data_IF_136395501750
#
_entry.id   IF_136395501750
#
_cell.length_a   1.000
_cell.length_b   1.000
_cell.length_c   1.000
_cell.angle_alpha   90.00
_cell.angle_beta   90.00
_cell.angle_gamma   90.00
#
_symmetry.space_group_name_H-M   'P 1'
#
loop_
_entity.id
_entity.type
_entity.pdbx_description
1 polymer ?
#
# COMPACT_ATOMS: atom_id res chain seq x y z
N UNK A 1 -7.21 9.07 -15.03
CA UNK A 1 -7.11 10.46 -14.23
C UNK A 1 -6.31 10.51 -13.07
N UNK A 2 -7.11 9.56 -11.82
CA UNK A 2 -6.92 9.61 -10.85
C UNK A 2 -5.33 9.27 -10.31
N UNK A 3 -4.76 7.81 -10.87
CA UNK A 3 -3.46 7.93 -10.86
C UNK A 3 -2.26 9.00 -10.96
N UNK A 4 -2.74 10.00 -12.24
CA UNK A 4 -1.88 11.08 -12.28
C UNK A 4 -2.10 11.66 -11.13
N UNK A 5 -3.32 12.14 -11.18
CA UNK A 5 -2.94 13.34 -9.95
C UNK A 5 -2.18 12.89 -8.55
N UNK A 6 -2.45 11.72 -8.01
CA UNK A 6 -2.07 11.16 -6.90
C UNK A 6 -0.65 10.77 -6.93
N UNK A 7 0.02 10.55 -7.95
CA UNK A 7 1.32 10.21 -8.53
C UNK A 7 2.26 11.41 -7.88
N UNK A 8 2.38 12.62 -7.82
CA UNK A 8 3.23 13.74 -7.51
C UNK A 8 3.30 13.37 -5.95
N UNK A 9 2.26 13.14 -5.38
CA UNK A 9 2.16 13.35 -3.41
C UNK A 9 2.46 11.79 -3.00
N UNK A 10 2.92 10.64 -3.87
CA UNK A 10 3.41 9.54 -4.06
C UNK A 10 5.10 9.81 -3.92
N UNK A 11 4.99 10.34 -4.57
CA UNK A 11 6.66 10.30 -5.29
C UNK A 11 7.87 11.36 -4.53
N UNK A 12 6.85 12.82 -4.08
CA UNK A 12 7.85 13.73 -3.53
C UNK A 12 6.88 14.64 -2.13
N UNK A 13 7.25 14.96 -1.46
CA UNK A 13 7.06 15.35 -0.18
C UNK A 13 5.82 16.39 -0.10
N UNK A 14 6.16 17.20 -1.22
CA UNK A 14 5.37 18.55 -1.92
C UNK A 14 4.38 18.30 -2.82
N UNK A 15 4.33 16.82 -3.52
CA UNK A 15 3.97 16.55 -4.97
C UNK A 15 2.35 16.80 -5.05
N UNK A 16 1.85 16.93 -3.52
CA UNK A 16 0.44 17.23 -3.53
C UNK A 16 0.23 19.10 -4.12
N UNK A 17 0.70 19.62 -3.73
CA UNK A 17 0.58 21.31 -4.58
C UNK A 17 1.19 20.81 -6.24
N UNK A 18 1.77 20.35 -6.59
CA UNK A 18 1.62 19.84 -8.15
C UNK A 18 0.36 19.67 -8.56
N UNK A 19 0.14 18.80 -8.27
CA UNK A 19 -1.23 18.31 -8.49
C UNK A 19 -2.53 19.38 -8.30
N UNK A 20 -2.58 19.88 -6.94
CA UNK A 20 -3.46 21.50 -6.90
C UNK A 20 -3.28 22.57 -8.56
N UNK A 21 -1.78 22.76 -8.57
CA UNK A 21 -1.95 23.43 -9.52
C UNK A 21 -2.46 23.16 -10.88
N UNK A 22 -2.05 21.98 -11.48
CA UNK A 22 -2.95 21.29 -12.77
C UNK A 22 -4.23 22.05 -12.45
N UNK A 23 -5.30 21.47 -11.64
CA UNK A 23 -6.26 21.61 -11.46
C UNK A 23 -7.00 22.94 -10.98
N UNK A 24 -6.10 24.29 -10.71
CA UNK A 24 -6.42 25.32 -10.32
C UNK A 24 -6.36 26.43 -11.68
N UNK A 25 -5.34 25.83 -12.69
CA UNK A 25 -4.59 26.52 -13.75
C UNK A 25 -5.93 27.28 -14.53
N UNK A 26 -5.57 28.16 -14.98
CA UNK A 26 -6.30 29.31 -15.64
C UNK A 26 -5.91 29.21 -17.37
N UNK A 27 -4.53 29.41 -17.19
CA UNK A 27 -3.44 29.08 -18.71
C UNK A 27 -3.39 27.75 -19.32
N UNK A 28 -3.70 27.52 -20.31
CA UNK A 28 -4.18 26.90 -21.53
C UNK A 28 -2.63 25.62 -21.36
N UNK A 29 -1.84 26.81 -22.02
CA UNK A 29 -0.15 26.64 -22.14
C UNK A 29 0.45 25.59 -20.75
N UNK A 30 0.45 26.81 -19.73
CA UNK A 30 1.33 26.27 -18.33
C UNK A 30 0.30 25.14 -18.19
N UNK A 31 -1.30 25.12 -18.16
CA UNK A 31 -1.95 23.79 -18.02
C UNK A 31 -1.49 22.68 -18.15
N UNK A 32 -0.71 22.74 -20.11
CA UNK A 32 -0.49 21.68 -20.69
C UNK A 32 0.62 20.76 -20.11
N UNK A 33 2.04 21.79 -19.76
CA UNK A 33 3.11 21.54 -19.36
C UNK A 33 2.87 21.05 -18.01
N UNK A 34 2.29 21.47 -17.02
CA UNK A 34 1.67 20.93 -15.65
C UNK A 34 1.17 19.52 -15.94
N UNK A 35 0.49 18.96 -16.50
CA UNK A 35 0.26 18.07 -17.34
C UNK A 35 0.99 16.59 -17.47
N UNK A 36 1.65 17.68 -18.70
CA UNK A 36 3.41 16.62 -18.96
C UNK A 36 4.31 16.07 -17.64
N UNK A 37 4.31 17.14 -17.02
CA UNK A 37 4.95 16.52 -16.19
C UNK A 37 4.66 15.70 -14.83
N UNK A 38 3.46 15.98 -14.99
CA UNK A 38 2.61 14.81 -13.74
C UNK A 38 2.45 13.44 -14.44
N UNK A 39 2.51 13.34 -16.34
CA UNK A 39 2.09 12.56 -17.28
C UNK A 39 4.16 11.75 -16.69
N UNK A 40 4.78 12.37 -16.55
CA UNK A 40 6.89 11.75 -16.58
C UNK A 40 6.50 11.34 -15.26
N UNK A 41 6.14 12.22 -14.05
CA UNK A 41 6.21 11.64 -12.86
C UNK A 41 5.27 10.19 -12.39
N UNK A 42 4.07 10.01 -13.31
CA UNK A 42 3.34 8.76 -13.39
C UNK A 42 3.98 7.81 -13.76
N UNK A 43 4.71 7.88 -15.18
CA UNK A 43 5.75 6.96 -15.94
C UNK A 43 6.76 6.42 -14.84
N UNK A 44 7.32 7.23 -13.80
CA UNK A 44 8.64 7.05 -13.48
C UNK A 44 8.29 6.61 -12.13
N UNK A 45 6.70 7.10 -11.41
CA UNK A 45 6.42 5.93 -10.17
C UNK A 45 5.69 4.40 -10.59
N UNK A 46 5.21 4.18 -11.88
CA UNK A 46 5.53 3.09 -12.61
C UNK A 46 6.69 2.15 -12.60
N UNK A 47 7.53 2.71 -13.16
CA UNK A 47 8.60 1.72 -13.02
C UNK A 47 9.47 1.62 -11.44
N UNK A 48 9.36 2.29 -11.11
CA UNK A 48 9.86 1.79 -9.60
C UNK A 48 9.03 1.06 -8.84
N UNK A 49 8.09 1.31 -9.12
CA UNK A 49 6.50 0.27 -8.01
C UNK A 49 6.88 -0.98 -8.46
N UNK A 50 7.43 -1.16 -9.91
CA UNK A 50 7.13 -2.61 -10.50
C UNK A 50 8.62 -3.52 -9.90
N UNK A 51 9.74 -2.54 -10.72
CA UNK A 51 10.37 -3.62 -9.89
C UNK A 51 10.88 -3.63 -8.35
N UNK A 52 10.05 -2.78 -7.26
CA UNK A 52 9.94 -3.09 -5.69
C UNK A 52 8.68 -4.18 -5.43
N UNK A 53 7.71 -4.57 -6.59
CA UNK A 53 6.83 -5.62 -6.74
C UNK A 53 7.35 -6.53 -6.85
N UNK A 54 8.16 -7.10 -8.04
CA UNK A 54 9.06 -8.20 -8.70
C UNK A 54 9.67 -8.45 -7.17
N UNK A 55 10.72 -7.62 -6.45
CA UNK A 55 11.30 -8.22 -5.13
C UNK A 55 10.27 -8.59 -4.30
N UNK A 56 9.30 -7.39 -4.00
CA UNK A 56 8.18 -7.89 -2.72
C UNK A 56 7.71 -9.67 -3.36
N UNK A 57 7.53 -9.64 -4.36
CA UNK A 57 6.82 -10.98 -4.68
C UNK A 57 7.52 -12.55 -4.55
N UNK A 58 8.66 -12.31 -4.86
CA UNK A 58 9.87 -13.22 -4.57
C UNK A 58 10.10 -13.40 -2.87
N UNK A 59 10.06 -12.17 -2.31
CA UNK A 59 10.32 -12.65 -0.88
C UNK A 59 8.70 -13.46 0.03
N UNK A 60 7.93 -12.96 -0.90
CA UNK A 60 6.45 -13.57 -0.53
C UNK A 60 6.18 -15.10 -0.66
N UNK A 61 6.87 -16.17 -1.76
CA UNK A 61 6.23 -16.89 -2.25
C UNK A 61 6.27 -18.08 -1.24
N UNK A 62 7.10 -18.05 -0.16
CA UNK A 62 6.81 -18.97 0.74
C UNK A 62 6.48 -18.42 2.50
N UNK A 63 5.86 -16.92 2.46
CA UNK A 63 5.46 -17.24 3.46
C UNK A 63 4.00 -17.10 3.65
N UNK A 64 3.40 -18.10 4.93
CA UNK A 64 2.38 -17.86 5.66
C UNK A 64 1.28 -16.37 5.39
N UNK A 65 0.11 -16.32 5.48
CA UNK A 65 -0.42 -15.27 6.18
C UNK A 65 -0.22 -14.71 7.19
N UNK A 66 -0.29 -13.65 7.80
CA UNK A 66 -0.28 -12.44 6.53
C UNK A 66 1.43 -12.73 6.45
N UNK A 67 1.31 -12.19 4.99
CA UNK A 67 2.81 -11.61 4.48
C UNK A 67 3.33 -10.57 5.22
N UNK A 68 4.84 -10.71 5.07
CA UNK A 68 5.20 -9.01 6.02
C UNK A 68 7.03 -9.11 5.01
N UNK A 69 6.88 -7.94 3.91
CA UNK A 69 8.42 -8.00 3.74
C UNK A 69 8.63 -6.65 4.18
N UNK A 70 10.35 -6.35 4.07
CA UNK A 70 10.81 -4.99 4.68
C UNK A 70 11.60 -5.03 3.63
N UNK A 71 11.22 -3.51 2.79
CA UNK A 71 12.03 -3.22 2.01
C UNK A 71 12.79 -2.16 2.13
N UNK A 72 13.97 -2.11 2.46
CA UNK A 72 14.69 -0.63 2.83
C UNK A 72 14.91 0.25 1.34
N UNK A 73 14.73 1.14 1.48
CA UNK A 73 14.83 2.54 0.39
C UNK A 73 13.15 2.47 -0.51
N UNK A 74 12.49 1.62 -0.61
CA UNK A 74 11.06 1.43 -0.47
C UNK A 74 10.40 3.33 -0.14
N UNK A 75 10.31 4.17 -1.04
CA UNK A 75 9.74 5.36 -0.62
C UNK A 75 7.51 5.35 0.09
N UNK A 76 7.79 6.00 1.55
CA UNK A 76 6.62 5.74 1.98
C UNK A 76 5.23 5.74 1.14
N UNK A 77 5.02 6.33 0.08
CA UNK A 77 3.85 7.15 -0.09
C UNK A 77 4.22 5.58 -1.48
N UNK A 78 4.64 4.97 -1.63
CA UNK A 78 4.56 3.45 -2.24
C UNK A 78 4.10 2.09 -1.50
N UNK A 79 4.41 2.03 -0.31
CA UNK A 79 4.28 0.84 0.49
C UNK A 79 2.67 0.45 0.27
N UNK A 80 1.66 1.56 0.38
CA UNK A 80 0.23 0.49 0.19
C UNK A 80 0.30 -0.54 -1.38
N UNK A 81 0.84 0.74 -1.98
CA UNK A 81 0.79 0.37 -3.44
C UNK A 81 1.39 -1.33 -3.89
N UNK A 82 2.39 -1.40 -2.99
CA UNK A 82 2.95 -2.48 -2.97
C UNK A 82 2.17 -3.60 -2.19
N UNK A 83 1.62 -3.47 -1.28
CA UNK A 83 1.19 -4.12 -0.02
C UNK A 83 -0.18 -4.45 -0.83
N UNK A 84 -1.31 -3.69 -1.49
CA UNK A 84 -2.20 -3.66 -2.35
C UNK A 84 -2.07 -5.23 -3.39
N UNK A 85 -0.82 -5.12 -3.69
CA UNK A 85 -0.51 -5.85 -5.13
C UNK A 85 0.20 -7.28 -4.63
N UNK A 86 0.45 -7.12 -3.22
CA UNK A 86 0.55 -8.55 -2.66
C UNK A 86 -0.13 -9.28 -2.05
N UNK A 87 -0.98 -8.44 -1.51
CA UNK A 87 -2.90 -8.97 -1.33
C UNK A 87 -3.31 -9.72 -2.04
N UNK A 88 -3.31 -8.90 -4.03
CA UNK A 88 -3.59 -9.08 -5.18
C UNK A 88 -3.54 -10.57 -5.53
N UNK A 89 -2.29 -10.55 -5.32
CA UNK A 89 -1.21 -11.50 -5.97
C UNK A 89 -1.30 -12.99 -5.12
N UNK A 90 -1.32 -12.94 -4.04
CA UNK A 90 -1.80 -13.89 -2.67
C UNK A 90 -3.00 -14.09 -2.19
N UNK A 91 -3.67 -13.41 -2.26
CA UNK A 91 -5.00 -13.50 -1.77
C UNK A 91 -4.90 -13.64 -0.51
N UNK A 92 -3.82 -12.86 0.47
CA UNK A 92 -3.85 -13.02 1.46
C UNK A 92 -3.44 -11.70 2.06
N UNK A 93 -3.68 -11.47 3.78
CA UNK A 93 -2.87 -9.90 4.25
C UNK A 93 -1.98 -10.26 4.05
N UNK A 94 -1.40 -8.50 3.69
CA UNK A 94 -0.50 -8.00 3.47
C UNK A 94 1.01 -6.99 4.55
N UNK A 95 1.83 -6.74 4.65
CA UNK A 95 2.32 -5.78 5.63
C UNK A 95 3.80 -5.48 4.79
N UNK A 96 3.90 -4.38 4.54
CA UNK A 96 5.46 -3.69 3.90
C UNK A 96 5.78 -3.09 4.65
N UNK A 97 7.08 -2.75 5.06
CA UNK A 97 8.02 -1.93 5.74
C UNK A 97 9.20 -1.67 5.04
N UNK A 98 9.36 -0.07 5.12
CA UNK A 98 10.22 0.79 5.09
C UNK A 98 10.92 1.60 5.95
N UNK A 99 12.05 1.36 5.91
CA UNK A 99 13.07 2.52 6.34
C UNK A 99 12.22 4.08 6.13
N UNK A 100 12.06 4.59 7.27
CA UNK A 100 11.96 6.24 7.13
C UNK A 100 12.77 7.17 6.83
N UNK A 101 12.50 8.37 6.43
CA UNK A 101 13.92 9.59 6.35
C UNK A 101 14.75 10.26 7.63
N UNK A 102 13.58 9.58 8.50
CA UNK A 102 13.90 9.65 9.97
C UNK A 102 14.72 8.25 10.32
N UNK A 103 16.03 8.43 11.16
CA UNK A 103 16.78 7.77 11.36
C UNK A 103 16.36 6.73 12.43
N UNK A 104 16.30 5.24 12.50
CA UNK A 104 15.93 4.54 13.37
C UNK A 104 14.54 4.23 13.30
N UNK A 105 13.75 4.69 12.29
CA UNK A 105 12.14 5.03 12.19
C UNK A 105 11.30 4.16 10.95
N UNK A 106 11.01 3.01 11.03
CA UNK A 106 10.21 2.12 10.09
C UNK A 106 8.88 2.40 10.02
N UNK A 107 8.34 2.37 8.76
CA UNK A 107 6.84 2.86 8.38
C UNK A 107 6.85 1.53 7.44
N UNK A 108 5.45 1.55 7.26
CA UNK A 108 4.66 0.29 7.11
C UNK A 108 3.07 0.74 6.70
N UNK A 109 2.56 -0.24 5.53
CA UNK A 109 1.16 -0.30 5.42
C UNK A 109 1.04 -1.69 5.47
N UNK A 110 -0.43 -1.53 5.97
CA UNK A 110 -1.21 -3.29 6.13
C UNK A 110 -2.03 -2.84 4.92
N UNK A 111 -2.00 -4.13 4.02
CA UNK A 111 -3.67 -4.57 3.20
C UNK A 111 -4.31 -5.93 3.82
N UNK A 112 -5.12 -5.94 4.32
CA UNK A 112 -6.35 -6.97 4.38
C UNK A 112 -7.13 -7.59 3.68
N UNK A 113 -6.71 -8.62 4.42
CA UNK A 113 -7.86 -9.90 3.33
C UNK A 113 -9.05 -9.57 3.44
N UNK A 114 -10.41 -9.77 3.13
CA UNK A 114 -11.58 -9.41 3.70
C UNK A 114 -12.28 -9.95 5.07
N UNK A 115 -11.92 -11.21 5.12
CA UNK A 115 -11.90 -11.95 6.50
C UNK A 115 -10.95 -11.54 7.85
N UNK A 116 -9.85 -10.69 7.58
CA UNK A 116 -8.64 -9.65 8.54
C UNK A 116 -8.97 -8.55 8.48
N UNK A 117 -9.27 -7.96 10.13
CA UNK A 117 -9.26 -6.52 10.16
C UNK A 117 -7.87 -5.64 10.67
N UNK A 118 -7.38 -5.00 9.30
CA UNK A 118 -6.27 -4.30 9.38
C UNK A 118 -5.64 -3.72 10.58
N UNK A 119 -6.53 -3.03 11.29
CA UNK A 119 -6.30 -2.52 12.51
C UNK A 119 -6.40 -2.76 13.67
N UNK A 120 -7.40 -3.74 13.76
CA UNK A 120 -7.48 -4.91 15.06
C UNK A 120 -6.01 -5.54 14.98
N UNK A 121 -5.30 -5.88 14.10
CA UNK A 121 -4.21 -6.64 13.59
C UNK A 121 -3.15 -5.63 14.19
N UNK A 122 -3.12 -4.59 13.96
CA UNK A 122 -2.09 -3.60 14.66
C UNK A 122 -2.40 -3.03 16.13
N UNK A 123 -3.84 -3.25 16.63
CA UNK A 123 -3.95 -3.03 18.16
C UNK A 123 -3.32 -3.71 18.77
N UNK A 124 -3.49 -5.64 18.31
CA UNK A 124 -2.81 -6.38 19.11
C UNK A 124 -0.88 -6.13 19.13
N UNK A 125 -0.41 -6.02 18.37
CA UNK A 125 1.16 -5.42 18.50
C UNK A 125 1.32 -3.89 19.05
N UNK A 126 0.20 -3.29 19.53
CA UNK A 126 0.21 -1.14 19.87
C UNK A 126 1.49 -0.98 20.49
N UNK A 127 2.06 -2.24 21.29
CA UNK A 127 3.26 -1.89 22.24
C UNK A 127 4.30 -1.53 21.28
N UNK A 128 4.57 -1.87 20.43
CA UNK A 128 5.88 -2.35 19.68
C UNK A 128 5.83 -0.77 18.78
N UNK A 129 4.35 -0.56 18.53
CA UNK A 129 4.46 1.12 17.50
C UNK A 129 4.44 2.30 18.09
N UNK A 130 5.22 3.07 17.35
CA UNK A 130 4.81 4.61 18.12
C UNK A 130 3.53 5.67 17.45
N UNK A 131 3.27 4.99 16.15
CA UNK A 131 1.99 5.76 15.72
C UNK A 131 1.00 4.41 14.48
N UNK A 132 0.03 4.23 14.73
CA UNK A 132 -1.06 3.39 13.61
C UNK A 132 -2.25 3.93 13.45
N UNK A 133 -2.73 3.24 12.43
CA UNK A 133 -4.13 3.92 12.35
C UNK A 133 -5.30 3.31 10.77
N UNK A 134 -6.19 3.18 10.96
CA UNK A 134 -6.90 2.66 9.83
C UNK A 134 -7.96 2.34 10.08
N UNK A 135 -8.64 1.37 9.20
CA UNK A 135 -9.73 0.71 9.26
C UNK A 135 -9.57 -0.69 9.14
N UNK A 136 -10.88 -1.22 8.22
CA UNK A 136 -10.80 -2.82 8.73
C UNK A 136 -9.88 -3.66 7.10
N UNK A 137 -9.88 -2.96 5.82
CA UNK A 137 -9.40 -2.95 4.77
C UNK A 137 -7.68 -3.05 4.35
N UNK A 138 -7.53 -1.58 5.68
CA UNK A 138 -6.04 -0.94 5.62
C UNK A 138 -5.73 -0.02 6.64
N UNK A 139 -4.46 -0.30 6.85
CA UNK A 139 -3.80 0.54 7.66
C UNK A 139 -2.50 1.08 7.40
N UNK A 140 -2.10 2.34 8.21
CA UNK A 140 -0.58 2.56 8.10
C UNK A 140 0.03 2.31 10.02
N UNK A 141 1.32 2.47 9.88
CA UNK A 141 2.28 1.97 11.14
C UNK A 141 3.11 2.82 10.81
N UNK A 142 3.84 3.23 11.94
CA UNK A 142 5.26 3.46 12.75
C UNK A 142 5.85 2.45 13.74
N UNK A 143 7.12 2.25 13.57
CA UNK A 143 7.21 1.56 14.62
C UNK A 143 9.53 2.04 14.50
N UNK A 144 9.90 1.63 15.61
CA UNK A 144 11.57 1.80 15.85
C UNK A 144 12.25 0.82 15.03
N UNK A 145 13.45 0.93 14.23
CA UNK A 145 13.71 0.12 13.39
C UNK A 145 14.69 -1.40 14.62
N UNK A 146 14.93 -0.91 15.59
CA UNK A 146 15.05 -2.58 16.18
C UNK A 146 13.44 -2.83 16.95
N UNK A 147 12.28 -2.65 16.44
CA UNK A 147 11.37 -3.37 17.09
C UNK A 147 11.05 -4.26 15.71
N UNK A 148 11.16 -4.10 14.70
CA UNK A 148 10.89 -4.81 13.08
C UNK A 148 11.18 -6.38 12.95
N UNK A 149 12.30 -7.10 13.95
CA UNK A 149 11.96 -8.32 13.82
C UNK A 149 10.98 -8.80 14.87
N UNK A 150 10.73 -8.15 16.09
CA UNK A 150 9.82 -8.54 17.11
C UNK A 150 8.09 -8.19 16.33
N UNK A 151 8.12 -7.03 15.48
CA UNK A 151 6.94 -7.35 15.27
C UNK A 151 6.50 -7.84 13.94
N UNK A 152 7.67 -8.65 13.56
CA UNK A 152 7.41 -9.35 12.33
C UNK A 152 6.69 -10.70 12.82
N UNK A 153 7.49 -10.99 13.95
CA UNK A 153 6.84 -12.52 14.59
C UNK A 153 5.43 -12.41 15.41
N UNK A 154 5.47 -10.96 15.99
CA UNK A 154 4.17 -11.04 16.58
C UNK A 154 2.98 -11.02 15.50
N UNK A 155 2.92 -10.27 14.41
CA UNK A 155 2.07 -10.11 13.41
C UNK A 155 1.94 -10.98 12.98
N UNK A 156 2.42 -11.92 12.76
CA UNK A 156 2.36 -13.18 11.50
C UNK A 156 1.95 -14.47 12.93
N UNK A 157 2.23 -14.13 14.26
CA UNK A 157 1.37 -15.28 15.16
C UNK A 157 -0.24 -14.46 15.19
N UNK A 158 -0.50 -12.97 15.52
CA UNK A 158 -1.90 -12.24 15.14
C UNK A 158 -2.40 -12.96 13.87
N UNK A 159 -1.78 -13.62 12.89
CA UNK A 159 -2.83 -13.91 11.80
C UNK A 159 -2.78 -14.79 11.93
N UNK A 160 -2.08 -15.89 12.52
CA UNK A 160 -2.15 -17.12 12.54
C UNK A 160 -3.44 -18.34 12.71
N UNK A 161 -3.78 -18.84 11.26
CA UNK A 161 -5.33 -19.42 11.40
C UNK A 161 -6.28 -18.65 10.75
N UNK A 162 -6.16 -17.47 10.18
CA UNK A 162 -7.04 -16.62 9.46
C UNK A 162 -7.15 -17.24 8.21
N UNK A 163 -8.14 -17.83 8.03
CA UNK A 163 -8.47 -18.71 6.66
C UNK A 163 -8.71 -17.14 5.67
N UNK A 164 -8.45 -17.56 4.94
CA UNK A 164 -8.18 -16.26 3.46
C UNK A 164 -9.53 -17.26 2.34
N UNK A 165 -10.83 -17.12 2.47
CA UNK A 165 -11.65 -17.51 1.53
C UNK A 165 -11.26 -15.99 0.32
N UNK A 166 -11.38 -16.77 -0.94
CA UNK A 166 -11.33 -16.12 -2.06
C UNK A 166 -12.98 -15.83 -2.49
N UNK A 167 -13.44 -14.61 -2.31
CA UNK A 167 -14.73 -15.01 -2.62
C UNK A 167 -15.15 -13.66 -3.61
N UNK A 168 -16.08 -13.65 -4.45
CA UNK A 168 -16.12 -12.99 -5.42
C UNK A 168 -17.97 -12.21 -5.64
N UNK A 169 -17.89 -11.39 -4.83
CA UNK A 169 -19.18 -10.60 -4.38
C UNK A 169 -19.83 -9.84 -5.50
N UNK A 170 -20.89 -9.88 -6.14
CA UNK A 170 -21.54 -9.04 -6.92
C UNK A 170 -23.00 -9.16 -6.53
N UNK A 171 -23.27 -7.78 -7.17
CA UNK A 171 -24.63 -6.74 -6.37
C UNK A 171 -25.87 -7.45 -7.35
N UNK A 172 -26.14 -8.03 -8.73
CA UNK A 172 -26.69 -8.92 -8.90
C UNK A 172 -26.92 -9.89 -9.64
N UNK A 173 -27.72 -10.94 -9.76
CA UNK A 173 -27.09 -12.18 -10.14
C UNK A 173 -28.53 -11.94 -11.35
N UNK A 174 -27.69 -11.89 -12.83
CA UNK A 174 -28.62 -11.91 -14.13
C UNK A 174 -28.60 -13.26 -14.40
N UNK A 175 -29.41 -14.13 -14.79
CA UNK A 175 -30.28 -14.67 -15.12
C UNK A 175 -30.10 -14.57 -16.73
N UNK A 176 -29.71 -15.89 -17.58
CA UNK A 176 -29.69 -16.29 -19.04
C UNK A 176 -30.83 -15.03 -19.16
N UNK A 177 -30.59 -14.25 -20.53
CA UNK A 177 -31.68 -13.31 -21.26
C UNK A 177 -31.93 -12.14 -20.66
N UNK A 178 -31.06 -11.99 -19.88
CA UNK A 178 -31.49 -10.43 -18.92
C UNK A 178 -30.22 -9.16 -19.76
N UNK A 179 -29.51 -9.74 -20.64
CA UNK A 179 -28.66 -9.35 -21.13
C UNK A 179 -29.20 -8.36 -22.43
N UNK A 180 -30.17 -7.32 -22.59
CA UNK A 180 -30.64 -6.33 -23.83
C UNK A 180 -28.97 -5.96 -24.58
#
# INVERSE_FOLDING_TARGET
LVPLINAPGRMYDAGGSSSLKVLVCEDPELGAAYVTKMIAINQRRRQVVSGYIEQACKEAQNQSSPIVVYMPGLQEGLLGIVAGRLLDTFCTTSVVLSNSRELGVVKGSVRAAQECHAKEMLDSVSTLLTAYGGHSGAAGLTLPSDAVETFTEQIKQAGEGLTVRQCLYYDVDMSEGAVV
#
